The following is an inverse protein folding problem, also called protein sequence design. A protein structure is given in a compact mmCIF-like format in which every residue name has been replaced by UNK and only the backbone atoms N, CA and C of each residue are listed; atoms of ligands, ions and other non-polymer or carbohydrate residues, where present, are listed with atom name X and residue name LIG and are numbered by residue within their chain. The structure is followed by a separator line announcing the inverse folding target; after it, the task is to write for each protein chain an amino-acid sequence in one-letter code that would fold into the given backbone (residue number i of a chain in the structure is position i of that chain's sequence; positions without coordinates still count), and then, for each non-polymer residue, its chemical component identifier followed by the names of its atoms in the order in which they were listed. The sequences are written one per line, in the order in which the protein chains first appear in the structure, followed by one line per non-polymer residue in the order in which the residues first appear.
data_IF_487638529220
#
_entry.id   IF_487638529220
#
_cell.length_a   1.000
_cell.length_b   1.000
_cell.length_c   1.000
_cell.angle_alpha   90.00
_cell.angle_beta   90.00
_cell.angle_gamma   90.00
#
_symmetry.space_group_name_H-M   'P 1'
#
loop_
_entity.id
_entity.type
_entity.pdbx_description
1 polymer ?
#
# COMPACT_ATOMS: atom_id res chain seq x y z
N UNK A 1 -23.79 -32.42 -2.79
CA UNK A 1 -22.19 -31.66 -2.93
C UNK A 1 -22.46 -30.05 -3.32
N UNK A 2 -22.69 -29.52 -2.34
CA UNK A 2 -22.26 -27.52 -2.52
C UNK A 2 -21.42 -27.29 -3.04
N UNK A 3 -20.74 -27.31 -3.64
CA UNK A 3 -19.68 -26.55 -4.65
C UNK A 3 -19.42 -25.56 -4.41
N UNK A 4 -19.09 -24.51 -2.90
CA UNK A 4 -19.00 -23.53 -2.85
C UNK A 4 -17.79 -22.97 -3.50
N UNK A 5 -18.11 -22.22 -4.95
CA UNK A 5 -17.46 -21.72 -5.72
C UNK A 5 -16.49 -20.11 -4.96
N UNK A 6 -15.35 -20.88 -4.74
CA UNK A 6 -14.25 -19.48 -4.27
C UNK A 6 -14.72 -17.55 -5.08
N UNK A 7 -14.59 -17.06 -4.37
CA UNK A 7 -15.03 -15.32 -5.11
C UNK A 7 -13.94 -15.13 -5.89
N UNK A 8 -14.42 -15.27 -7.47
CA UNK A 8 -13.14 -15.08 -8.50
C UNK A 8 -12.53 -13.84 -7.99
N UNK A 9 -11.42 -13.84 -7.42
CA UNK A 9 -10.65 -12.32 -7.30
C UNK A 9 -10.20 -11.90 -8.96
N UNK A 10 -10.35 -10.88 -9.22
CA UNK A 10 -10.84 -9.48 -10.25
C UNK A 10 -9.22 -10.01 -10.71
N UNK A 11 -9.23 -10.69 -12.12
CA UNK A 11 -8.01 -10.49 -12.78
C UNK A 11 -7.65 -8.87 -12.86
N UNK A 12 -6.67 -8.34 -11.97
CA UNK A 12 -6.43 -7.06 -12.32
C UNK A 12 -4.86 -6.73 -13.13
N UNK A 13 -5.11 -5.96 -14.42
CA UNK A 13 -4.09 -5.43 -14.91
C UNK A 13 -3.34 -4.71 -13.90
N UNK A 14 -2.92 -5.35 -12.77
CA UNK A 14 -1.96 -4.20 -11.96
C UNK A 14 -0.68 -3.82 -11.71
N UNK A 15 -0.24 -2.63 -12.01
CA UNK A 15 1.30 -2.45 -11.34
C UNK A 15 1.22 -1.87 -10.50
N UNK A 16 1.96 -2.90 -9.33
CA UNK A 16 1.82 -2.61 -7.70
C UNK A 16 3.18 -1.66 -7.67
N UNK A 17 3.41 -0.18 -6.75
CA UNK A 17 4.59 0.13 -5.79
C UNK A 17 4.36 -0.13 -4.52
N UNK A 18 5.75 -0.58 -4.22
CA UNK A 18 5.77 -1.09 -2.95
C UNK A 18 6.50 -0.35 -1.97
N UNK A 19 6.51 0.62 -1.05
CA UNK A 19 6.99 1.47 -0.34
C UNK A 19 7.45 1.11 1.15
N UNK A 20 8.35 1.45 1.19
CA UNK A 20 9.09 1.89 2.70
C UNK A 20 10.33 2.63 3.11
N UNK A 21 9.80 2.72 4.83
CA UNK A 21 11.10 4.51 4.87
C UNK A 21 12.32 3.60 5.24
N UNK A 22 13.04 4.08 4.27
CA UNK A 22 14.64 4.20 4.66
C UNK A 22 15.20 5.31 6.06
N UNK A 23 16.22 4.85 6.57
CA UNK A 23 16.40 5.45 7.83
C UNK A 23 17.09 6.85 7.54
N UNK A 24 16.64 7.38 8.36
CA UNK A 24 17.57 9.34 7.75
C UNK A 24 16.51 10.08 8.55
N UNK A 25 16.46 11.25 7.73
CA UNK A 25 16.10 12.25 8.25
C UNK A 25 14.15 12.58 7.90
N UNK A 26 14.58 12.47 9.25
CA UNK A 26 12.40 12.64 9.73
C UNK A 26 11.86 13.90 8.58
N UNK A 27 12.75 15.11 8.36
CA UNK A 27 12.31 15.77 7.64
C UNK A 27 11.91 15.87 6.07
N UNK A 28 12.80 14.87 6.04
CA UNK A 28 12.46 14.99 4.09
C UNK A 28 12.90 13.46 4.38
N UNK A 29 12.05 12.37 4.63
CA UNK A 29 12.11 10.80 4.50
C UNK A 29 12.13 10.91 2.99
N UNK A 30 12.92 9.64 3.01
CA UNK A 30 13.61 8.70 1.80
C UNK A 30 12.74 7.53 1.29
N UNK A 31 12.35 7.01 0.55
CA UNK A 31 11.64 5.53 0.25
C UNK A 31 12.07 4.73 -0.13
N UNK A 32 12.50 3.53 -0.35
CA UNK A 32 12.25 2.32 -1.01
C UNK A 32 11.59 2.06 -1.62
N UNK A 33 12.01 1.63 -3.06
CA UNK A 33 10.55 2.05 -3.96
C UNK A 33 10.97 0.81 -4.68
N UNK A 34 9.88 -0.13 -4.83
CA UNK A 34 9.75 -1.37 -5.80
C UNK A 34 8.41 -1.48 -6.66
N UNK A 35 8.33 -1.30 -7.81
CA UNK A 35 7.46 -1.58 -9.06
C UNK A 35 7.93 -3.18 -9.34
N UNK A 36 6.70 -3.74 -9.49
CA UNK A 36 5.98 -5.19 -9.64
C UNK A 36 5.06 -4.74 -11.13
N UNK A 37 5.27 -5.76 -11.67
CA UNK A 37 3.91 -5.76 -13.12
C UNK A 37 3.13 -6.47 -12.73
N UNK A 38 1.65 -6.68 -13.66
CA UNK A 38 1.10 -7.84 -13.07
C UNK A 38 1.48 -9.31 -13.18
N UNK A 39 2.96 -9.41 -13.49
CA UNK A 39 3.06 -11.11 -13.31
C UNK A 39 3.95 -11.34 -12.06
N UNK A 40 4.18 -10.23 -11.41
CA UNK A 40 5.02 -9.81 -10.63
C UNK A 40 6.33 -9.71 -10.46
N UNK A 41 6.59 -9.38 -12.10
CA UNK A 41 7.93 -9.11 -12.34
C UNK A 41 8.29 -7.48 -11.92
N UNK A 42 9.81 -7.95 -11.28
CA UNK A 42 9.83 -6.21 -10.85
C UNK A 42 11.15 -5.69 -12.21
N UNK A 43 10.21 -4.45 -12.51
CA UNK A 43 10.39 -3.62 -13.37
C UNK A 43 10.66 -2.00 -12.91
N UNK A 44 11.21 -1.92 -11.47
CA UNK A 44 11.67 -0.63 -10.72
C UNK A 44 12.38 -1.24 -9.37
N UNK A 45 13.44 -0.46 -9.56
CA UNK A 45 13.74 -0.49 -7.90
C UNK A 45 14.95 0.46 -7.61
N UNK A 46 14.97 1.11 -6.54
CA UNK A 46 15.37 2.32 -6.18
C UNK A 46 15.25 2.69 -4.68
N UNK A 47 15.75 4.05 -4.45
CA UNK A 47 15.42 5.05 -3.32
C UNK A 47 14.74 6.31 -3.89
N UNK A 48 13.64 6.58 -3.28
CA UNK A 48 12.63 7.70 -3.99
C UNK A 48 12.39 9.05 -3.02
N UNK A 49 12.51 10.50 -3.27
CA UNK A 49 12.05 10.93 -2.39
C UNK A 49 10.09 11.13 -2.26
N UNK A 50 9.27 12.16 -1.52
CA UNK A 50 8.30 12.11 -1.56
C UNK A 50 7.51 12.66 -2.96
N UNK A 51 8.24 13.42 -3.40
CA UNK A 51 7.86 13.70 -4.60
C UNK A 51 8.21 13.34 -5.95
N UNK A 52 8.90 12.60 -5.78
CA UNK A 52 8.87 11.74 -6.41
C UNK A 52 7.85 10.32 -6.96
N UNK A 53 7.48 9.89 -5.85
CA UNK A 53 6.02 9.21 -5.99
C UNK A 53 5.37 9.76 -6.73
N UNK A 54 4.48 10.85 -7.49
CA UNK A 54 3.73 11.31 -8.51
C UNK A 54 4.38 10.89 -9.37
N UNK A 55 5.91 11.09 -9.93
CA UNK A 55 6.50 11.22 -11.34
C UNK A 55 6.73 9.45 -11.79
N UNK A 56 6.59 8.34 -10.58
CA UNK A 56 6.66 7.59 -10.32
C UNK A 56 5.24 6.55 -11.10
N UNK A 57 4.11 6.92 -9.96
CA UNK A 57 2.64 6.73 -10.32
C UNK A 57 2.60 6.80 -12.23
N UNK A 58 3.14 7.85 -12.53
CA UNK A 58 2.35 8.26 -13.79
C UNK A 58 3.06 7.48 -14.84
N UNK A 59 4.37 7.59 -14.43
CA UNK A 59 5.63 6.82 -15.05
C UNK A 59 5.24 5.32 -15.84
N UNK A 60 5.13 4.44 -14.89
CA UNK A 60 4.53 3.39 -14.50
C UNK A 60 3.11 2.78 -14.79
N UNK A 61 2.07 3.69 -14.53
CA UNK A 61 0.86 3.37 -14.41
C UNK A 61 0.33 2.73 -13.40
N UNK A 62 0.91 3.09 -12.43
CA UNK A 62 1.13 2.45 -11.02
C UNK A 62 -0.55 2.68 -10.88
N UNK A 63 -1.30 1.15 -10.61
CA UNK A 63 -3.10 1.07 -9.97
C UNK A 63 -3.04 1.09 -8.60
N UNK A 64 -1.95 0.44 -7.58
CA UNK A 64 -1.56 0.54 -6.30
C UNK A 64 -0.44 0.64 -5.79
N UNK A 65 -0.44 1.54 -4.26
CA UNK A 65 0.70 1.21 -3.50
C UNK A 65 0.23 1.11 -2.28
N UNK A 66 1.16 -0.28 -2.12
CA UNK A 66 1.88 -1.13 -1.06
C UNK A 66 2.35 -0.01 -0.33
N UNK A 67 2.08 -0.72 1.50
CA UNK A 67 2.61 -0.14 2.50
C UNK A 67 2.70 -0.93 3.44
N UNK A 68 3.82 -1.10 4.77
CA UNK A 68 3.64 -2.13 5.72
C UNK A 68 2.55 -0.88 7.15
N UNK A 69 2.79 0.35 6.89
CA UNK A 69 2.46 1.30 7.64
C UNK A 69 2.17 2.45 7.16
N UNK A 70 1.32 3.49 7.48
CA UNK A 70 0.44 4.64 6.40
C UNK A 70 1.32 5.84 7.30
N UNK A 71 1.41 5.47 8.79
CA UNK A 71 1.94 7.31 9.12
C UNK A 71 3.16 6.73 9.02
N UNK A 72 3.68 6.36 8.10
CA UNK A 72 5.22 6.50 7.44
C UNK A 72 5.75 7.41 6.42
N UNK A 73 4.30 6.85 5.51
CA UNK A 73 4.35 8.17 4.30
C UNK A 73 3.52 9.07 4.55
N UNK A 74 2.25 9.40 5.72
CA UNK A 74 1.75 9.96 5.47
C UNK A 74 1.30 10.02 7.06
N UNK A 75 1.83 11.60 7.95
CA UNK A 75 2.72 11.56 9.10
C UNK A 75 1.00 12.21 10.13
N UNK A 76 -0.27 12.31 8.79
CA UNK A 76 -1.69 12.89 9.42
C UNK A 76 -2.52 11.99 8.06
N UNK A 77 -3.70 11.94 8.64
CA UNK A 77 -5.31 11.93 7.81
C UNK A 77 -5.18 12.43 6.93
N UNK A 78 -5.21 13.87 7.01
CA UNK A 78 -5.64 14.97 6.10
C UNK A 78 -4.68 14.87 5.14
N UNK A 79 -3.43 14.56 5.26
CA UNK A 79 -2.02 14.29 4.09
C UNK A 79 -2.48 13.18 3.56
N UNK A 80 -2.95 11.99 3.93
CA UNK A 80 -3.62 10.73 3.37
C UNK A 80 -4.67 11.06 2.31
N UNK A 81 -5.53 11.94 3.08
CA UNK A 81 -7.03 12.53 2.14
C UNK A 81 -6.45 12.96 0.94
N UNK A 82 -5.79 14.09 1.27
CA UNK A 82 -5.23 14.91 0.07
C UNK A 82 -4.69 14.32 -0.98
N UNK A 83 -3.60 13.07 -0.57
CA UNK A 83 -3.14 12.65 -1.49
C UNK A 83 -3.95 11.74 -2.28
N UNK A 84 -4.70 10.30 -1.78
CA UNK A 84 -5.73 9.85 -2.21
C UNK A 84 -6.96 10.66 -3.17
N UNK A 85 -7.15 11.92 -2.99
CA UNK A 85 -7.73 12.94 -3.80
C UNK A 85 -6.85 12.94 -4.60
N UNK A 86 -6.07 13.48 -4.82
CA UNK A 86 -5.35 13.86 -5.75
C UNK A 86 -4.59 13.02 -6.84
N UNK A 87 -4.11 12.12 -6.18
CA UNK A 87 -3.86 10.44 -7.20
C UNK A 87 -4.53 9.83 -7.92
N UNK A 88 -5.92 9.20 -7.26
CA UNK A 88 -7.16 8.41 -7.08
C UNK A 88 -6.41 6.96 -6.89
N UNK A 89 -5.49 6.83 -6.62
CA UNK A 89 -4.44 5.68 -6.06
C UNK A 89 -5.35 5.14 -5.48
N UNK A 90 -5.32 3.24 -5.28
CA UNK A 90 -5.64 2.39 -4.17
C UNK A 90 -4.60 2.53 -3.28
N UNK A 91 -4.86 2.78 -2.17
CA UNK A 91 -3.47 2.62 -1.45
C UNK A 91 -3.91 1.41 -0.29
N UNK A 92 -2.75 0.46 0.34
CA UNK A 92 -3.08 -0.87 0.74
C UNK A 92 -2.20 -0.75 1.60
N UNK A 93 -2.60 -1.13 2.90
CA UNK A 93 -1.77 -1.64 4.38
C UNK A 93 -1.79 -3.06 4.29
N UNK A 94 -0.34 -3.90 3.80
CA UNK A 94 -0.77 -5.13 3.46
C UNK A 94 -0.74 -5.95 5.18
N UNK A 95 -0.07 -4.92 6.03
CA UNK A 95 -0.12 -5.57 7.52
C UNK A 95 -1.25 -5.61 8.29
N UNK A 96 -2.51 -5.20 7.29
CA UNK A 96 -4.15 -5.17 8.01
C UNK A 96 -4.42 -3.89 8.32
N UNK A 97 -6.48 -3.89 8.79
CA UNK A 97 -6.59 -2.69 9.09
C UNK A 97 -6.24 -2.10 10.90
N UNK A 98 -6.26 -0.66 10.86
CA UNK A 98 -5.55 -0.04 11.80
C UNK A 98 -5.82 -0.58 12.60
N UNK A 99 -5.19 -0.78 13.52
CA UNK A 99 -5.22 -1.63 15.65
C UNK A 99 -5.37 -3.20 15.37
N UNK A 100 -5.58 -3.63 14.22
CA UNK A 100 -4.90 -4.96 13.81
C UNK A 100 -3.83 -5.64 13.06
N UNK A 101 -3.07 -4.77 12.68
CA UNK A 101 -1.90 -4.98 12.15
C UNK A 101 -1.00 -6.42 12.84
N UNK A 102 -1.09 -7.43 11.49
CA UNK A 102 0.37 -8.31 11.83
C UNK A 102 1.58 -7.56 11.20
N UNK A 103 2.51 -7.93 11.83
CA UNK A 103 4.01 -7.55 11.68
C UNK A 103 4.41 -8.41 9.85
N UNK A 104 4.96 -7.07 9.03
CA UNK A 104 5.58 -7.26 7.67
C UNK A 104 6.38 -8.58 7.50
N UNK A 105 7.51 -9.00 8.47
CA UNK A 105 7.98 -9.89 8.76
C UNK A 105 7.24 -11.17 8.77
N UNK A 106 6.45 -11.42 9.56
CA UNK A 106 5.69 -12.82 9.82
C UNK A 106 4.44 -12.76 8.55
N UNK A 107 3.74 -12.19 7.76
CA UNK A 107 3.25 -12.59 6.63
C UNK A 107 4.28 -12.79 5.28
N UNK A 108 5.57 -12.14 5.35
CA UNK A 108 6.41 -12.73 4.46
C UNK A 108 6.51 -14.07 4.47
N UNK A 109 7.01 -14.86 5.89
CA UNK A 109 6.73 -16.01 6.23
C UNK A 109 6.10 -16.66 5.82
N UNK A 110 4.54 -16.54 6.30
CA UNK A 110 3.48 -16.97 6.13
C UNK A 110 3.62 -17.05 4.56
N UNK A 111 3.61 -16.57 3.69
CA UNK A 111 3.53 -16.40 1.94
C UNK A 111 4.24 -16.83 1.23
N UNK A 112 5.65 -17.06 2.42
CA UNK A 112 7.19 -17.52 1.40
C UNK A 112 7.93 -16.86 1.05
N UNK A 113 7.37 -15.33 0.85
CA UNK A 113 8.18 -14.50 0.55
C UNK A 113 10.00 -13.84 1.12
N UNK A 114 10.32 -14.70 2.32
CA UNK A 114 10.97 -14.46 2.85
C UNK A 114 11.21 -15.33 4.19
N UNK A 115 12.55 -15.17 4.33
CA UNK A 115 12.54 -16.77 5.97
C UNK A 115 13.18 -15.70 7.22
N UNK A 116 12.82 -15.62 7.92
CA UNK A 116 13.02 -15.45 9.51
C UNK A 116 14.45 -14.25 9.04
N UNK A 117 13.98 -13.10 9.42
CA UNK A 117 14.91 -12.24 9.77
C UNK A 117 14.83 -10.68 9.69
N UNK A 118 16.11 -9.61 9.62
CA UNK A 118 15.37 -8.61 9.85
C UNK A 118 15.02 -8.01 8.12
N UNK A 119 14.30 -6.70 7.63
CA UNK A 119 13.75 -6.84 6.47
C UNK A 119 14.47 -5.62 6.22
N UNK A 120 15.61 -5.84 5.19
CA UNK A 120 15.92 -4.43 4.85
C UNK A 120 15.02 -3.32 4.13
N UNK A 121 14.83 -2.02 4.06
CA UNK A 121 13.78 -1.22 3.69
C UNK A 121 13.98 -1.87 2.02
N UNK A 122 14.32 -2.45 0.65
CA UNK A 122 14.21 -2.59 0.08
C UNK A 122 13.43 -3.80 -0.39
N UNK A 123 13.80 -4.74 0.98
CA UNK A 123 12.75 -6.08 0.92
C UNK A 123 11.64 -5.75 1.19
N UNK A 124 11.83 -5.01 2.35
CA UNK A 124 9.71 -4.68 2.88
C UNK A 124 9.12 -4.10 1.92
N UNK A 125 9.94 -3.24 0.88
CA UNK A 125 8.54 -2.77 0.00
C UNK A 125 8.76 -3.58 -0.75
N UNK A 126 9.65 -4.66 -1.42
CA UNK A 126 9.17 -5.92 -2.10
C UNK A 126 8.23 -6.55 -2.01
N UNK A 127 8.45 -7.04 -0.56
CA UNK A 127 7.48 -7.94 0.32
C UNK A 127 6.05 -7.71 0.33
N UNK A 128 5.93 -6.04 0.14
CA UNK A 128 4.52 -5.33 0.14
C UNK A 128 4.25 -5.13 -0.85
N UNK A 129 4.59 -4.75 -2.42
CA UNK A 129 4.26 -5.02 -3.27
C UNK A 129 3.60 -6.88 -3.46
N UNK A 130 4.77 -7.74 -3.51
CA UNK A 130 4.15 -8.91 -3.49
C UNK A 130 2.89 -9.49 -2.72
N UNK A 131 3.06 -8.56 -1.57
CA UNK A 131 1.31 -9.31 -0.62
C UNK A 131 0.33 -8.54 -1.34
N UNK A 132 0.21 -7.54 -1.96
CA UNK A 132 -0.81 -6.84 -2.88
C UNK A 132 -1.30 -7.44 -4.23
N UNK A 133 0.05 -7.67 -4.45
CA UNK A 133 -0.67 -8.84 -6.11
C UNK A 133 -0.88 -9.99 -5.59
N UNK A 134 -0.99 -10.63 -4.62
CA UNK A 134 -1.44 -11.30 -3.69
C UNK A 134 -3.00 -11.25 -2.91
N UNK A 135 -3.43 -10.27 -3.31
CA UNK A 135 -4.66 -9.52 -2.53
C UNK A 135 -4.45 -9.42 -1.17
N UNK A 136 -3.24 -9.55 -0.22
CA UNK A 136 -3.33 -9.32 1.14
C UNK A 136 -3.21 -7.42 1.30
N UNK A 137 -4.05 -7.57 2.21
CA UNK A 137 -3.98 -5.92 3.28
C UNK A 137 -4.97 -5.46 3.19
N UNK A 138 -5.55 -4.58 3.77
CA UNK A 138 -6.47 -3.47 4.12
C UNK A 138 -6.72 -2.21 3.26
N UNK A 139 -7.62 -2.22 2.37
CA UNK A 139 -7.70 -0.97 1.43
C UNK A 139 -7.95 0.48 2.47
N UNK A 140 -6.94 1.13 2.27
CA UNK A 140 -7.81 2.70 2.24
C UNK A 140 -8.36 3.58 1.93
N UNK A 141 -9.91 3.77 2.40
CA UNK A 141 -11.07 4.22 1.63
C UNK A 141 -11.56 5.99 2.44
N UNK A 142 -11.23 6.69 1.98
CA UNK A 142 -11.47 7.76 2.12
C UNK A 142 -13.22 7.37 2.18
N UNK A 143 -14.04 7.86 3.54
CA UNK A 143 -15.21 8.26 3.64
C UNK A 143 -15.05 9.53 3.50
N UNK A 144 -16.37 10.38 3.02
CA UNK A 144 -16.41 11.66 3.36
C UNK A 144 -17.51 11.44 4.45
N UNK A 145 -17.47 12.70 5.11
CA UNK A 145 -18.08 12.54 6.08
C UNK A 145 -19.38 12.99 6.00
N UNK A 146 -20.33 11.98 6.55
CA UNK A 146 -21.63 12.21 6.61
C UNK A 146 -22.20 13.55 7.27
N UNK A 147 -22.59 14.11 6.67
CA UNK A 147 -23.58 15.60 7.22
C UNK A 147 -24.45 15.58 7.51
N UNK A 148 -24.80 15.27 8.68
CA UNK A 148 -26.58 14.86 9.52
C UNK A 148 -26.63 16.10 9.87
N UNK A 149 -27.99 16.83 9.01
CA UNK A 149 -28.58 17.85 9.09
C UNK A 149 -30.23 17.26 9.78
N UNK A 150 -30.16 18.03 10.75
CA UNK A 150 -31.35 17.67 11.87
C UNK A 150 -32.00 19.21 11.84
N UNK A 151 -33.27 19.02 10.61
CA UNK A 151 -34.50 19.82 10.72
C UNK A 151 -35.32 19.48 11.33
N UNK A 152 -35.35 20.63 12.73
CA UNK A 152 -36.73 20.41 13.51
C UNK A 152 -37.77 21.62 12.71
N UNK A 153 -39.08 21.72 12.69
CA UNK A 153 -39.96 22.03 12.18
C UNK A 153 -40.29 22.79 13.73
N UNK A 154 -40.66 24.18 13.48
CA UNK A 154 -41.22 24.98 14.86
C UNK A 154 -42.44 25.22 14.31
#
# INVERSE_FOLDING_TARGET
MVSKKLPQSPKFSQTILGLDILPGHRQNPSYAAVILDKNGKKIFEGEITRFEIFNLLKKYNVSTIAIDNIFELFPSSNEIIDFLRKTRIKLLQVTGPLGKEMKLSYLASLYGLSRKGKLSPHIAAEIAARLALLGVGAEIKIFEDITEILITRT
#
